data_IF_121415654806
#
_entry.id   IF_121415654806
#
_cell.length_a   1.000
_cell.length_b   1.000
_cell.length_c   1.000
_cell.angle_alpha   90.00
_cell.angle_beta   90.00
_cell.angle_gamma   90.00
#
_symmetry.space_group_name_H-M   'P 1'
#
loop_
_entity.id
_entity.type
_entity.pdbx_description
1 polymer ?
#
# COMPACT_ATOMS: atom_id res chain seq x y z
N UNK A 1 -12.78 1.78 -28.18
CA UNK A 1 -11.78 2.46 -26.95
C UNK A 1 -11.00 1.44 -26.69
N UNK A 2 -11.36 0.19 -26.64
CA UNK A 2 -10.59 -1.09 -25.72
C UNK A 2 -9.21 -1.43 -26.39
N UNK A 3 -9.39 -1.75 -27.41
CA UNK A 3 -8.22 -2.22 -28.51
C UNK A 3 -7.10 -0.96 -28.26
N UNK A 4 -7.34 0.60 -29.21
CA UNK A 4 -6.61 1.37 -28.41
C UNK A 4 -5.57 1.41 -27.68
N UNK A 5 -6.42 1.01 -26.29
CA UNK A 5 -5.50 1.31 -24.98
C UNK A 5 -4.70 -0.18 -25.20
N UNK A 6 -5.05 -1.51 -25.42
CA UNK A 6 -4.48 -2.51 -25.26
C UNK A 6 -2.51 -2.38 -26.32
N UNK A 7 -3.06 -1.58 -27.91
CA UNK A 7 -2.19 -1.52 -28.43
C UNK A 7 -0.97 0.11 -27.65
N UNK A 8 -1.76 0.58 -26.85
CA UNK A 8 -0.22 1.47 -26.35
C UNK A 8 -0.08 0.56 -25.24
N UNK A 9 -0.65 0.01 -24.48
CA UNK A 9 -0.28 -0.97 -23.37
C UNK A 9 1.03 -1.99 -23.34
N UNK A 10 0.43 -2.66 -24.48
CA UNK A 10 1.51 -3.59 -25.11
C UNK A 10 2.86 -2.95 -26.17
N UNK A 11 2.55 -1.75 -25.94
CA UNK A 11 3.45 -1.21 -27.11
C UNK A 11 3.66 -1.74 -28.62
N UNK A 12 2.52 -2.15 -28.91
CA UNK A 12 2.17 -2.58 -30.14
C UNK A 12 2.39 -1.31 -31.55
N UNK A 13 2.72 -1.74 -32.37
CA UNK A 13 2.84 0.11 -33.23
C UNK A 13 1.47 -1.00 -34.37
N UNK A 14 0.21 -0.52 -34.60
CA UNK A 14 -1.49 -1.13 -35.53
C UNK A 14 -0.61 -0.59 -37.33
N UNK A 15 -0.28 -1.43 -38.08
CA UNK A 15 -0.38 -1.08 -39.03
C UNK A 15 -1.64 -1.96 -40.15
N UNK A 16 -2.23 -0.45 -40.23
CA UNK A 16 -3.89 -0.93 -41.36
C UNK A 16 -3.01 -1.14 -42.91
N UNK A 17 -3.84 -2.07 -43.16
CA UNK A 17 -3.46 -1.90 -44.67
C UNK A 17 -4.21 -1.27 -45.72
N UNK A 18 -4.02 -0.34 -46.40
CA UNK A 18 -5.15 0.60 -47.44
C UNK A 18 -5.58 -0.13 -48.21
N UNK A 19 -6.88 0.35 -48.48
CA UNK A 19 -6.86 -0.46 -49.63
C UNK A 19 -6.38 -0.16 -50.73
N UNK A 20 -6.17 -1.18 -51.99
CA UNK A 20 -5.30 -1.04 -53.35
C UNK A 20 -4.02 -0.93 -52.96
N UNK A 21 -3.35 -1.67 -52.02
CA UNK A 21 -2.19 -1.74 -51.82
C UNK A 21 -1.91 -3.23 -52.18
N UNK A 22 -0.62 -3.09 -53.00
CA UNK A 22 -0.45 -4.62 -53.78
C UNK A 22 0.62 -5.10 -52.53
N UNK A 23 1.45 -4.15 -52.47
CA UNK A 23 2.67 -4.79 -51.49
C UNK A 23 2.31 -5.56 -50.24
N UNK A 24 1.53 -5.15 -49.55
CA UNK A 24 0.75 -5.64 -47.82
C UNK A 24 0.33 -6.46 -47.82
N UNK A 25 -0.95 -6.36 -49.04
CA UNK A 25 -1.98 -7.33 -49.08
C UNK A 25 -1.31 -9.06 -49.95
N UNK A 26 -0.76 -8.96 -50.69
CA UNK A 26 -0.03 -9.74 -51.74
C UNK A 26 0.64 -10.71 -50.68
N UNK A 27 1.21 -10.45 -49.56
CA UNK A 27 1.85 -11.62 -48.51
C UNK A 27 0.51 -12.32 -47.99
N UNK A 28 -0.22 -11.56 -47.48
CA UNK A 28 -1.26 -11.97 -46.79
C UNK A 28 -1.89 -12.94 -47.86
N UNK A 29 -2.42 -12.60 -48.65
CA UNK A 29 -3.02 -13.28 -50.15
C UNK A 29 -2.58 -14.66 -50.08
N UNK A 30 -1.64 -14.42 -50.67
CA UNK A 30 -0.42 -16.03 -50.92
C UNK A 30 -0.50 -16.87 -49.73
N UNK A 31 -0.52 -16.35 -48.24
CA UNK A 31 -0.50 -17.12 -46.88
C UNK A 31 -1.56 -18.04 -47.11
N UNK A 32 -2.67 -16.63 -47.23
CA UNK A 32 -4.42 -17.43 -47.37
C UNK A 32 -4.68 -18.94 -48.66
N UNK A 33 -4.23 -18.23 -49.81
CA UNK A 33 -3.84 -19.47 -50.78
C UNK A 33 -2.97 -20.41 -50.99
N UNK A 34 -1.93 -20.36 -49.95
CA UNK A 34 -1.27 -21.45 -49.13
C UNK A 34 -1.94 -22.32 -48.70
N UNK A 35 -2.88 -22.24 -47.11
CA UNK A 35 -3.68 -22.83 -46.82
C UNK A 35 -4.86 -23.35 -47.15
N UNK A 36 -5.52 -23.04 -48.14
CA UNK A 36 -6.48 -23.16 -48.89
C UNK A 36 -5.58 -24.61 -49.67
N UNK A 37 -4.78 -24.00 -50.87
CA UNK A 37 -4.29 -25.21 -51.40
C UNK A 37 -3.65 -26.68 -50.60
N UNK A 38 -2.84 -26.22 -49.63
CA UNK A 38 -2.13 -27.79 -48.90
C UNK A 38 -3.14 -28.05 -47.82
N UNK A 39 -4.04 -27.24 -47.09
CA UNK A 39 -4.86 -28.06 -46.05
C UNK A 39 -6.33 -28.40 -46.37
N UNK A 40 -6.58 -27.52 -47.07
CA UNK A 40 -8.22 -27.23 -47.13
C UNK A 40 -9.32 -28.09 -47.97
N UNK A 41 -8.31 -28.27 -49.22
CA UNK A 41 -8.45 -28.15 -50.85
C UNK A 41 -8.96 -29.53 -50.95
N UNK A 42 -8.16 -30.79 -50.64
CA UNK A 42 -8.71 -32.14 -49.93
C UNK A 42 -8.87 -32.50 -48.65
N UNK A 43 -9.50 -31.66 -47.97
CA UNK A 43 -9.83 -32.54 -46.61
C UNK A 43 -11.34 -31.89 -46.52
N UNK A 44 -12.36 -33.14 -46.18
CA UNK A 44 -13.74 -32.55 -45.34
C UNK A 44 -13.62 -33.14 -44.07
N UNK A 45 -14.11 -32.06 -42.97
CA UNK A 45 -13.57 -32.18 -41.98
C UNK A 45 -15.32 -32.39 -41.26
N UNK A 46 -15.43 -33.37 -40.39
CA UNK A 46 -16.97 -33.88 -39.91
C UNK A 46 -17.50 -32.38 -38.86
N UNK A 47 -16.32 -31.82 -38.07
CA UNK A 47 -16.23 -31.31 -36.62
C UNK A 47 -15.37 -29.88 -36.81
N UNK A 48 -15.65 -29.10 -36.11
CA UNK A 48 -14.67 -27.90 -35.97
C UNK A 48 -13.30 -28.33 -35.15
N UNK A 49 -14.02 -28.99 -34.14
CA UNK A 49 -12.75 -29.81 -33.21
C UNK A 49 -11.57 -30.51 -34.63
N UNK A 50 -12.20 -31.47 -35.14
CA UNK A 50 -11.52 -32.21 -35.72
C UNK A 50 -10.15 -31.05 -36.89
N UNK A 51 -10.89 -30.33 -37.61
CA UNK A 51 -10.37 -29.37 -38.25
C UNK A 51 -9.57 -28.72 -37.66
N UNK A 52 -9.73 -28.25 -36.50
CA UNK A 52 -8.68 -27.25 -35.66
C UNK A 52 -7.44 -28.38 -35.13
N UNK A 53 -7.39 -29.92 -35.28
CA UNK A 53 -6.73 -30.67 -34.94
C UNK A 53 -5.94 -31.06 -36.03
N UNK A 54 -6.46 -31.33 -37.04
CA UNK A 54 -5.84 -31.69 -38.23
C UNK A 54 -5.20 -30.13 -38.84
N UNK A 55 -5.46 -28.92 -38.26
CA UNK A 55 -4.44 -27.95 -38.91
C UNK A 55 -3.55 -27.51 -37.82
N UNK A 56 -3.64 -28.10 -36.83
CA UNK A 56 -1.97 -28.18 -35.75
C UNK A 56 -1.26 -29.29 -36.41
N UNK A 57 -1.68 -30.40 -36.77
CA UNK A 57 -1.09 -31.66 -37.44
C UNK A 57 -0.27 -30.85 -38.44
N UNK A 58 -0.93 -30.06 -39.34
CA UNK A 58 -0.44 -29.92 -40.89
C UNK A 58 0.27 -28.93 -40.72
N UNK A 59 0.32 -27.98 -39.40
CA UNK A 59 0.99 -26.41 -38.96
C UNK A 59 2.61 -27.78 -38.97
N UNK A 60 2.69 -28.10 -37.76
CA UNK A 60 3.88 -29.29 -37.32
C UNK A 60 4.56 -29.74 -38.48
N UNK A 61 3.86 -30.43 -39.07
CA UNK A 61 4.08 -31.29 -39.66
C UNK A 61 5.38 -30.76 -41.52
N UNK A 62 4.18 -29.57 -41.75
CA UNK A 62 4.21 -28.95 -43.06
C UNK A 62 4.53 -27.69 -43.37
N UNK A 63 4.03 -26.84 -42.32
CA UNK A 63 4.03 -25.09 -42.40
C UNK A 63 5.25 -24.73 -41.85
N UNK A 64 6.00 -25.31 -40.83
CA UNK A 64 6.79 -25.08 -39.65
C UNK A 64 7.75 -26.27 -40.09
N UNK A 65 7.69 -27.43 -40.34
CA UNK A 65 8.30 -28.28 -40.34
C UNK A 65 9.63 -29.22 -41.78
N UNK A 66 8.55 -28.10 -43.06
CA UNK A 66 9.42 -28.63 -43.94
C UNK A 66 10.28 -27.22 -44.16
N UNK A 67 11.74 -27.37 -45.27
CA UNK A 67 12.28 -26.44 -45.75
C UNK A 67 11.57 -25.12 -46.44
N UNK A 68 11.38 -23.96 -45.91
CA UNK A 68 10.49 -22.72 -46.43
C UNK A 68 11.58 -22.38 -47.79
N UNK A 69 11.34 -22.05 -48.82
CA UNK A 69 11.60 -21.87 -50.40
C UNK A 69 12.51 -20.29 -50.39
N UNK A 70 11.13 -19.67 -49.52
CA UNK A 70 11.99 -18.53 -49.28
C UNK A 70 13.62 -17.90 -48.30
N UNK A 71 13.88 -18.67 -47.20
CA UNK A 71 14.76 -18.94 -46.18
C UNK A 71 15.69 -19.88 -46.50
N UNK A 72 15.01 -21.24 -46.78
CA UNK A 72 16.11 -22.22 -47.21
C UNK A 72 16.50 -22.82 -46.31
N UNK A 73 15.59 -22.95 -44.78
CA UNK A 73 15.67 -23.25 -43.53
C UNK A 73 14.05 -23.97 -43.19
N UNK A 74 14.44 -24.34 -42.05
CA UNK A 74 12.76 -24.83 -41.77
C UNK A 74 12.80 -24.17 -40.53
N UNK A 75 11.41 -23.35 -40.94
CA UNK A 75 10.85 -22.21 -39.91
C UNK A 75 10.83 -22.57 -38.14
N UNK A 76 10.35 -23.50 -38.12
CA UNK A 76 10.36 -24.02 -36.56
C UNK A 76 11.86 -24.77 -35.79
N UNK A 77 12.85 -24.67 -36.75
CA UNK A 77 14.39 -24.26 -35.83
C UNK A 77 14.85 -22.51 -35.87
N UNK A 78 14.37 -21.76 -36.61
CA UNK A 78 14.64 -20.26 -36.71
C UNK A 78 13.83 -19.78 -36.06
N UNK A 79 13.05 -19.90 -35.41
CA UNK A 79 12.11 -19.63 -34.63
C UNK A 79 12.85 -19.88 -33.18
N UNK A 80 13.61 -20.89 -32.81
CA UNK A 80 14.18 -20.67 -31.77
C UNK A 80 15.54 -19.63 -31.43
N UNK A 81 16.03 -19.38 -32.55
CA UNK A 81 17.10 -18.39 -32.43
C UNK A 81 16.56 -16.82 -32.77
N UNK A 82 15.58 -16.58 -33.45
CA UNK A 82 14.64 -15.08 -32.84
C UNK A 82 13.73 -14.98 -31.85
N UNK A 83 13.99 -15.60 -31.61
CA UNK A 83 13.21 -16.00 -29.79
C UNK A 83 14.03 -15.31 -28.92
N UNK A 84 15.35 -15.51 -29.09
CA UNK A 84 16.38 -15.12 -28.37
C UNK A 84 16.60 -13.61 -28.51
N UNK A 85 15.55 -12.54 -29.37
CA UNK A 85 16.15 -11.20 -30.11
C UNK A 85 14.33 -10.79 -29.65
N UNK A 86 13.35 -11.93 -29.23
CA UNK A 86 12.32 -10.71 -29.06
C UNK A 86 12.17 -10.42 -27.53
N UNK A 87 11.41 -9.14 -27.67
CA UNK A 87 10.86 -8.94 -26.31
C UNK A 87 10.17 -9.77 -25.71
N UNK A 88 10.08 -10.21 -24.29
CA UNK A 88 9.06 -11.26 -23.55
C UNK A 88 7.99 -10.37 -23.63
N UNK A 89 6.79 -11.37 -23.31
CA UNK A 89 5.48 -10.54 -23.53
C UNK A 89 4.87 -10.10 -22.27
N UNK A 90 4.54 -8.55 -22.42
CA UNK A 90 4.40 -7.85 -21.07
C UNK A 90 2.72 -8.47 -20.66
N UNK A 91 2.60 -8.07 -19.38
CA UNK A 91 1.40 -8.98 -18.91
C UNK A 91 0.29 -7.47 -19.23
N UNK A 92 -0.97 -8.07 -20.01
CA UNK A 92 -2.14 -7.50 -20.16
C UNK A 92 -3.06 -6.69 -19.33
N UNK A 93 -3.86 -6.09 -19.24
CA UNK A 93 -4.95 -5.63 -18.15
C UNK A 93 -6.06 -6.52 -18.99
N UNK A 94 -5.80 -6.53 -20.56
CA UNK A 94 -6.88 -7.30 -21.25
C UNK A 94 -6.69 -8.66 -21.77
N UNK A 95 -5.89 -9.35 -20.79
CA UNK A 95 -5.44 -10.69 -20.92
C UNK A 95 -6.44 -11.68 -20.45
N UNK A 96 -7.98 -11.30 -21.18
CA UNK A 96 -8.94 -12.33 -20.66
C UNK A 96 -9.28 -13.74 -20.82
N UNK A 97 -8.11 -14.58 -21.52
CA UNK A 97 -8.09 -15.66 -21.44
C UNK A 97 -7.32 -16.23 -19.88
N UNK A 98 -6.90 -15.35 -19.46
CA UNK A 98 -6.77 -15.85 -18.07
C UNK A 98 -7.45 -15.36 -17.05
N UNK A 99 -9.09 -15.05 -17.13
CA UNK A 99 -10.21 -14.11 -16.18
C UNK A 99 -10.63 -15.06 -15.41
N UNK A 100 -10.20 -16.13 -14.71
CA UNK A 100 -10.57 -17.11 -13.49
C UNK A 100 -10.17 -16.71 -12.48
N UNK A 101 -9.22 -15.71 -12.59
CA UNK A 101 -8.73 -15.00 -10.95
C UNK A 101 -8.74 -13.85 -10.17
N UNK A 102 -8.73 -12.62 -11.56
CA UNK A 102 -8.48 -11.30 -10.97
C UNK A 102 -9.75 -10.53 -10.44
N UNK A 103 -9.59 -10.77 -9.09
CA UNK A 103 -10.94 -10.27 -8.18
C UNK A 103 -10.49 -8.10 -7.80
N UNK A 104 -11.18 -7.42 -7.84
CA UNK A 104 -11.37 -6.55 -7.03
C UNK A 104 -11.50 -6.01 -5.92
N UNK A 105 -10.79 -5.84 -4.81
CA UNK A 105 -11.03 -5.95 -3.42
C UNK A 105 -10.29 -4.31 -2.37
N UNK A 106 -11.47 -4.24 -2.13
CA UNK A 106 -10.84 -2.99 -1.20
C UNK A 106 -10.54 -3.11 0.29
N UNK A 107 -9.34 -2.36 0.37
CA UNK A 107 -8.33 -2.56 1.22
C UNK A 107 -9.14 -1.99 2.61
N UNK A 108 -9.26 -2.29 4.10
CA UNK A 108 -9.70 -1.77 5.30
C UNK A 108 -8.58 -0.50 5.72
N UNK A 109 -8.93 0.09 6.50
CA UNK A 109 -8.63 1.00 7.03
C UNK A 109 -7.01 0.94 7.62
N UNK A 110 -6.79 -0.57 7.92
CA UNK A 110 -5.40 -0.83 8.59
C UNK A 110 -4.56 -1.66 7.28
N UNK A 111 -4.91 -1.45 6.14
CA UNK A 111 -4.25 -1.81 4.96
C UNK A 111 -4.68 -3.75 4.61
N UNK A 112 -5.46 -4.03 5.59
CA UNK A 112 -5.61 -5.46 5.06
C UNK A 112 -6.83 -5.62 3.88
N UNK A 113 -7.10 -6.90 2.92
CA UNK A 113 -8.02 -7.71 2.88
C UNK A 113 -8.25 -8.98 2.51
N UNK A 114 -9.75 -8.90 2.43
CA UNK A 114 -9.98 -10.33 2.73
C UNK A 114 -10.25 -11.34 1.71
N UNK A 115 -9.42 -12.37 1.61
CA UNK A 115 -9.86 -13.40 0.53
C UNK A 115 -9.92 -15.08 1.20
N UNK A 116 -10.78 -15.59 1.04
CA UNK A 116 -11.14 -16.87 1.79
C UNK A 116 -11.52 -17.26 2.74
N UNK A 117 -12.25 -16.02 3.63
CA UNK A 117 -12.07 -15.95 5.09
C UNK A 117 -10.49 -15.86 5.80
N UNK A 118 -9.61 -15.71 4.96
CA UNK A 118 -8.16 -14.89 5.42
C UNK A 118 -7.95 -13.43 5.49
N UNK A 119 -7.33 -12.86 6.08
CA UNK A 119 -7.22 -11.36 6.22
C UNK A 119 -5.40 -11.31 5.70
N UNK A 120 -4.96 -10.50 4.56
CA UNK A 120 -3.64 -10.56 3.91
C UNK A 120 -3.55 -8.75 4.21
N UNK A 121 -2.43 -8.48 4.73
CA UNK A 121 -1.88 -6.97 5.27
C UNK A 121 -1.24 -6.46 3.58
N UNK A 122 -1.01 -5.27 3.45
CA UNK A 122 -0.88 -4.81 2.37
C UNK A 122 0.17 -3.53 2.77
N UNK A 123 0.84 -3.10 2.06
CA UNK A 123 1.67 -1.60 2.16
C UNK A 123 0.55 -0.98 3.18
N UNK A 124 0.89 0.14 4.11
CA UNK A 124 0.23 1.40 4.17
C UNK A 124 -0.26 2.38 2.80
N UNK A 125 0.59 2.48 2.34
CA UNK A 125 0.14 3.24 1.34
C UNK A 125 -1.10 2.76 0.53
N UNK A 126 -1.65 1.50 0.76
CA UNK A 126 -2.94 1.32 0.16
C UNK A 126 -4.07 1.14 1.23
N UNK A 127 -4.20 1.52 2.18
CA UNK A 127 -5.20 2.36 3.35
C UNK A 127 -6.35 2.80 2.48
N UNK A 128 -7.94 1.77 2.21
CA UNK A 128 -8.77 2.71 2.00
C UNK A 128 -9.02 2.65 0.32
N UNK A 129 -7.96 1.97 -0.52
CA UNK A 129 -7.47 1.98 -1.54
C UNK A 129 -8.54 0.64 -2.31
N UNK A 130 -8.46 0.59 -3.47
CA UNK A 130 -9.17 -0.73 -4.31
C UNK A 130 -7.40 -1.20 -5.02
N UNK A 131 -7.21 -2.79 -4.96
CA UNK A 131 -6.61 -3.12 -5.39
C UNK A 131 -7.02 -4.33 -5.96
N UNK A 132 -6.08 -5.13 -7.29
CA UNK A 132 -6.89 -6.20 -7.99
C UNK A 132 -5.88 -7.06 -6.77
N UNK A 133 -6.40 -8.58 -7.45
CA UNK A 133 -5.96 -10.25 -6.47
C UNK A 133 -6.10 -10.44 -7.52
N UNK A 134 -4.82 -11.65 -7.36
CA UNK A 134 -5.00 -12.95 -8.11
C UNK A 134 -4.86 -13.88 -7.24
N UNK A 135 -5.89 -15.28 -7.53
CA UNK A 135 -5.76 -16.11 -6.21
C UNK A 135 -5.58 -17.54 -7.44
N UNK A 136 -4.28 -18.20 -7.17
CA UNK A 136 -4.27 -19.63 -7.44
C UNK A 136 -4.48 -20.25 -6.66
N UNK A 137 -4.25 -21.88 -6.79
CA UNK A 137 -4.45 -22.85 -5.91
C UNK A 137 -3.63 -22.78 -4.37
N UNK A 138 -2.56 -22.36 -4.45
CA UNK A 138 -1.62 -22.27 -3.45
C UNK A 138 -1.30 -20.86 -3.04
N UNK A 139 -1.57 -19.66 -3.93
CA UNK A 139 -1.05 -18.20 -3.58
C UNK A 139 -1.73 -17.52 -4.08
N UNK A 140 -1.71 -15.92 -3.48
CA UNK A 140 -2.39 -14.62 -3.64
C UNK A 140 -1.44 -13.75 -4.01
N UNK A 141 -1.62 -13.36 -5.24
CA UNK A 141 -0.80 -11.89 -5.55
C UNK A 141 -1.60 -11.07 -5.55
N UNK A 142 -1.47 -9.73 -5.32
CA UNK A 142 -1.87 -8.40 -5.34
C UNK A 142 -0.82 -7.70 -6.57
N UNK A 143 -2.50 -6.61 -6.99
CA UNK A 143 -1.44 -5.82 -7.91
C UNK A 143 -2.07 -4.47 -7.82
N UNK A 144 -1.79 -3.17 -8.09
CA UNK A 144 -2.03 -2.10 -8.30
C UNK A 144 -2.60 -1.52 -9.19
N UNK A 145 -4.23 -0.94 -9.02
CA UNK A 145 -5.15 -0.97 -9.94
C UNK A 145 -4.77 -0.24 -11.37
N UNK A 146 -4.10 0.69 -11.08
CA UNK A 146 -3.24 1.91 -12.14
C UNK A 146 -2.44 1.68 -12.68
N UNK A 147 -1.11 0.83 -12.00
CA UNK A 147 0.25 0.47 -12.82
C UNK A 147 0.26 -0.81 -13.15
N UNK A 148 -0.77 -1.62 -12.33
CA UNK A 148 -0.66 -3.29 -13.01
C UNK A 148 0.67 -3.69 -12.40
N UNK A 149 1.53 -3.21 -11.42
CA UNK A 149 2.47 -3.60 -10.54
C UNK A 149 2.33 -4.52 -9.76
N UNK A 150 2.86 -5.65 -9.22
CA UNK A 150 3.07 -6.55 -8.50
C UNK A 150 3.37 -6.32 -7.39
N UNK A 151 2.22 -5.40 -5.88
CA UNK A 151 2.27 -5.28 -4.89
C UNK A 151 3.12 -6.03 -3.87
N UNK A 152 2.46 -7.48 -3.96
CA UNK A 152 2.82 -8.27 -2.67
C UNK A 152 2.10 -9.49 -3.13
N UNK A 153 3.24 -10.89 -2.58
CA UNK A 153 2.72 -12.06 -3.05
C UNK A 153 2.52 -13.14 -1.68
N UNK A 154 1.67 -13.68 -1.71
CA UNK A 154 1.16 -14.45 -0.41
C UNK A 154 0.47 -16.00 -0.31
N UNK A 155 1.48 -17.03 0.38
CA UNK A 155 0.90 -17.71 0.10
C UNK A 155 -0.17 -17.96 0.86
N UNK A 156 -1.29 -18.77 0.27
CA UNK A 156 -2.80 -18.93 1.14
C UNK A 156 -2.80 -19.98 2.45
N UNK A 157 -3.45 -19.27 3.51
CA UNK A 157 -3.50 -20.50 4.15
C UNK A 157 -4.65 -21.17 4.32
N UNK A 158 -4.75 -22.92 4.42
CA UNK A 158 -5.72 -23.96 4.70
C UNK A 158 -6.98 -23.85 5.63
N UNK A 159 -6.45 -22.71 6.63
CA UNK A 159 -7.26 -22.51 7.88
C UNK A 159 -7.43 -21.52 7.87
N UNK A 160 -8.86 -20.56 7.85
CA UNK A 160 -10.15 -19.61 7.69
C UNK A 160 -9.60 -18.88 9.34
N UNK A 161 -9.87 -17.38 8.89
CA UNK A 161 -9.57 -16.73 10.35
C UNK A 161 -8.19 -15.89 10.45
N UNK A 162 -7.30 -16.72 9.84
CA UNK A 162 -5.61 -16.19 10.07
C UNK A 162 -5.70 -15.08 9.36
N UNK A 163 -4.55 -14.11 10.01
CA UNK A 163 -4.08 -12.71 9.69
C UNK A 163 -2.49 -13.33 9.29
N UNK A 164 -2.34 -12.87 8.28
CA UNK A 164 -1.03 -13.10 7.11
C UNK A 164 -0.65 -11.62 6.92
N UNK A 165 0.75 -11.53 7.68
CA UNK A 165 1.46 -10.43 7.71
C UNK A 165 3.10 -10.41 7.53
N UNK A 166 3.15 -10.38 6.28
CA UNK A 166 4.69 -9.99 5.77
C UNK A 166 5.56 -8.73 6.92
N UNK A 167 6.73 -9.20 7.95
CA UNK A 167 7.14 -8.85 9.05
C UNK A 167 7.72 -6.75 8.20
N UNK A 168 7.73 -7.11 7.16
CA UNK A 168 8.81 -6.08 6.36
C UNK A 168 8.09 -5.31 5.67
N UNK A 169 6.40 -5.17 5.70
CA UNK A 169 5.06 -4.25 5.90
C UNK A 169 4.26 -3.58 7.16
N UNK A 170 5.00 -4.21 8.44
CA UNK A 170 4.68 -3.73 9.32
C UNK A 170 5.39 -2.68 10.28
N UNK A 171 6.65 -1.91 9.49
CA UNK A 171 7.64 -1.35 9.79
C UNK A 171 7.93 -0.45 8.51
N UNK A 172 7.65 0.73 8.09
CA UNK A 172 8.02 1.37 7.59
C UNK A 172 9.77 1.35 7.61
N UNK A 173 10.94 1.15 6.76
CA UNK A 173 11.93 0.88 6.72
C UNK A 173 12.76 1.99 5.78
N UNK A 174 12.32 2.91 6.30
CA UNK A 174 12.54 3.80 5.58
C UNK A 174 14.09 4.76 6.18
N UNK A 175 14.34 4.30 7.25
CA UNK A 175 15.12 5.07 7.97
C UNK A 175 16.17 4.15 9.07
N UNK A 176 17.63 4.08 9.22
CA UNK A 176 17.82 3.17 10.54
C UNK A 176 17.21 3.51 11.59
N UNK A 177 17.24 2.69 12.83
CA UNK A 177 17.18 3.61 14.07
C UNK A 177 18.58 4.48 14.47
N UNK A 178 19.45 3.64 13.90
CA UNK A 178 20.86 4.64 14.00
C UNK A 178 20.66 6.17 13.66
N UNK A 179 20.28 6.61 11.96
CA UNK A 179 20.08 7.52 11.57
C UNK A 179 18.98 8.46 12.25
N UNK A 180 18.08 7.81 12.90
CA UNK A 180 17.22 8.73 13.60
C UNK A 180 17.61 8.99 15.00
N UNK A 181 18.68 8.35 15.80
CA UNK A 181 19.01 8.69 16.59
C UNK A 181 20.35 9.78 16.34
N UNK A 182 20.92 10.11 15.46
CA UNK A 182 21.94 10.84 15.05
C UNK A 182 21.22 11.96 14.65
N UNK A 183 19.80 12.15 13.75
CA UNK A 183 19.11 12.96 13.20
C UNK A 183 18.53 13.69 14.85
N UNK A 184 17.97 13.44 15.53
CA UNK A 184 17.61 13.62 16.88
C UNK A 184 18.37 14.16 17.59
N UNK A 185 19.37 13.88 17.60
CA UNK A 185 20.87 14.29 18.72
C UNK A 185 21.42 15.49 18.10
N UNK A 186 21.30 15.79 16.88
CA UNK A 186 21.96 17.15 16.50
C UNK A 186 20.40 17.86 16.01
N UNK A 187 19.33 18.03 16.32
CA UNK A 187 18.23 18.76 16.27
C UNK A 187 18.42 19.79 17.02
N UNK A 188 19.08 20.09 18.30
CA UNK A 188 19.72 21.45 18.85
C UNK A 188 20.70 21.07 19.62
N UNK A 189 22.08 22.20 19.55
CA UNK A 189 22.80 22.57 19.90
C UNK A 189 23.10 22.70 21.02
N UNK A 190 22.41 22.38 22.21
CA UNK A 190 22.06 22.52 23.34
C UNK A 190 22.84 21.30 24.26
N UNK A 191 23.95 21.74 25.14
CA UNK A 191 24.27 20.47 26.08
C UNK A 191 23.17 19.89 27.18
N UNK A 192 21.96 20.40 27.44
CA UNK A 192 21.35 20.05 28.64
C UNK A 192 20.18 18.84 27.11
N UNK A 193 20.18 19.19 25.68
CA UNK A 193 19.55 18.42 24.67
C UNK A 193 20.25 17.00 24.60
N UNK A 194 21.43 17.05 24.68
CA UNK A 194 22.07 16.13 24.36
C UNK A 194 22.23 15.06 25.63
N UNK A 195 22.07 15.56 26.50
CA UNK A 195 22.44 14.86 27.91
C UNK A 195 21.41 14.25 28.47
N UNK A 196 20.04 14.49 27.87
CA UNK A 196 18.61 14.79 27.63
C UNK A 196 17.92 12.91 26.58
N UNK A 197 19.03 13.60 25.18
CA UNK A 197 18.55 12.37 24.59
C UNK A 197 19.56 11.14 24.94
N UNK A 198 20.58 11.53 25.46
CA UNK A 198 21.89 9.68 25.72
C UNK A 198 20.66 9.24 26.76
N UNK A 199 20.21 10.13 27.92
CA UNK A 199 19.49 9.04 29.10
C UNK A 199 18.33 8.55 28.84
N UNK A 200 17.68 9.37 27.64
CA UNK A 200 16.17 8.81 27.25
C UNK A 200 16.50 7.56 26.54
N UNK A 201 17.70 7.20 25.78
CA UNK A 201 18.32 6.15 24.61
C UNK A 201 18.33 5.04 25.79
N UNK A 202 19.23 5.24 26.68
CA UNK A 202 19.49 4.18 27.85
C UNK A 202 18.43 3.86 28.32
N UNK A 203 17.61 4.64 29.20
CA UNK A 203 16.52 4.09 29.41
C UNK A 203 15.46 3.73 28.63
N UNK A 204 15.08 3.64 27.61
CA UNK A 204 14.35 3.22 26.49
C UNK A 204 14.66 2.43 25.23
N UNK A 205 15.77 2.08 25.61
CA UNK A 205 16.97 0.58 24.49
C UNK A 205 16.04 0.10 23.80
N UNK A 206 14.83 -0.46 24.05
CA UNK A 206 13.79 -1.09 23.18
C UNK A 206 12.48 -0.32 22.59
N UNK A 207 12.44 0.86 22.67
CA UNK A 207 11.75 1.89 22.19
C UNK A 207 12.13 3.30 21.28
N UNK A 208 13.95 2.90 21.39
CA UNK A 208 14.29 3.85 20.63
C UNK A 208 14.03 4.49 19.84
N UNK A 209 13.85 3.86 18.67
CA UNK A 209 13.09 4.31 17.36
C UNK A 209 11.53 5.76 17.36
N UNK A 210 10.57 4.85 18.08
CA UNK A 210 9.08 5.12 18.65
C UNK A 210 10.09 6.94 19.53
N UNK A 211 10.82 6.84 20.34
CA UNK A 211 10.96 8.06 21.28
C UNK A 211 11.47 9.29 19.92
N UNK A 212 12.22 8.50 19.05
CA UNK A 212 13.02 9.27 17.84
C UNK A 212 12.06 9.82 17.32
N UNK A 213 10.72 8.94 16.57
CA UNK A 213 9.61 9.32 15.67
C UNK A 213 9.34 10.40 16.69
N UNK A 214 8.75 10.34 17.81
CA UNK A 214 7.84 11.64 18.54
C UNK A 214 8.56 12.88 18.40
N UNK A 215 10.35 13.02 18.73
CA UNK A 215 10.65 13.77 18.73
C UNK A 215 10.98 14.43 17.37
N UNK A 216 10.96 13.90 16.60
CA UNK A 216 10.25 14.59 14.98
C UNK A 216 9.20 15.06 15.13
N UNK A 217 8.39 14.47 15.43
CA UNK A 217 6.66 14.38 15.49
C UNK A 217 6.50 16.14 16.15
N UNK A 218 7.30 16.68 16.82
CA UNK A 218 7.08 17.12 17.72
C UNK A 218 7.54 18.85 17.58
N UNK A 219 8.85 18.27 17.52
CA UNK A 219 10.32 19.61 17.24
C UNK A 219 10.49 19.70 16.03
N UNK A 220 9.92 19.00 15.25
CA UNK A 220 10.38 18.80 13.48
C UNK A 220 9.78 20.16 12.97
N UNK A 221 8.55 20.38 13.53
CA UNK A 221 7.01 20.78 12.64
C UNK A 221 7.10 21.58 13.27
N UNK A 222 7.07 22.37 14.79
CA UNK A 222 7.01 23.90 15.40
C UNK A 222 7.91 24.62 15.28
N UNK A 223 7.54 26.13 15.34
CA UNK A 223 8.44 26.91 15.73
C UNK A 223 8.52 26.90 17.27
N UNK A 224 9.47 26.40 17.76
CA UNK A 224 9.86 26.13 19.63
C UNK A 224 10.56 27.52 19.59
N UNK A 225 10.30 27.83 20.58
CA UNK A 225 10.91 28.83 21.41
C UNK A 225 12.16 28.07 22.25
N UNK A 226 13.57 28.85 22.01
CA UNK A 226 14.77 27.94 22.52
C UNK A 226 14.93 28.23 23.73
N UNK A 227 13.88 29.10 24.31
CA UNK A 227 14.98 29.86 25.84
C UNK A 227 13.43 28.52 26.61
N UNK A 228 12.58 28.63 26.39
CA UNK A 228 11.15 27.56 26.89
C UNK A 228 11.66 26.12 26.61
N UNK A 229 12.04 25.96 25.66
CA UNK A 229 12.63 24.29 25.39
C UNK A 229 13.72 24.27 26.64
N UNK A 230 14.69 25.34 26.72
CA UNK A 230 15.68 24.87 28.06
C UNK A 230 15.21 24.70 29.15
N UNK A 231 14.53 25.41 29.57
CA UNK A 231 13.70 25.48 31.14
C UNK A 231 13.23 24.37 31.11
N UNK A 232 12.20 23.63 29.93
CA UNK A 232 11.95 22.09 29.87
C UNK A 232 12.71 21.14 29.93
N UNK A 233 13.62 21.54 29.50
CA UNK A 233 14.89 20.67 29.23
C UNK A 233 15.82 20.33 31.07
N UNK A 234 15.70 21.69 31.77
CA UNK A 234 15.68 21.79 32.94
C UNK A 234 14.96 21.15 34.16
N UNK A 235 13.83 21.26 34.08
CA UNK A 235 13.15 20.33 34.56
C UNK A 235 12.74 18.86 34.59
N UNK A 236 12.97 18.47 33.21
CA UNK A 236 12.47 17.11 32.76
C UNK A 236 14.21 16.24 33.00
N UNK A 237 15.20 17.06 33.01
CA UNK A 237 16.47 16.15 33.87
C UNK A 237 16.64 16.01 35.48
N UNK A 238 15.73 17.22 36.33
CA UNK A 238 15.56 17.37 37.79
C UNK A 238 14.46 16.45 38.32
N UNK A 239 13.21 16.27 37.42
CA UNK A 239 12.76 15.45 37.23
C UNK A 239 12.49 13.83 37.34
N UNK A 240 13.40 13.50 35.99
CA UNK A 240 13.69 12.24 35.86
C UNK A 240 12.94 11.79 34.82
N UNK A 241 12.00 12.61 34.21
CA UNK A 241 10.89 12.78 33.13
C UNK A 241 11.43 12.22 31.68
N UNK A 242 12.14 11.20 31.30
CA UNK A 242 12.91 11.13 30.13
C UNK A 242 12.11 10.89 29.34
N UNK A 243 11.23 10.73 28.87
CA UNK A 243 9.96 10.91 27.58
C UNK A 243 10.07 11.81 26.72
N UNK A 244 10.30 11.46 25.55
CA UNK A 244 9.49 13.22 24.72
C UNK A 244 8.21 13.17 24.74
N UNK A 245 7.32 12.53 24.71
CA UNK A 245 6.00 12.79 25.17
C UNK A 245 5.71 13.84 26.47
N UNK A 246 6.44 13.20 27.59
CA UNK A 246 6.74 13.87 28.78
C UNK A 246 7.28 15.50 28.27
N UNK A 247 8.65 15.61 27.51
CA UNK A 247 8.88 17.09 27.27
C UNK A 247 7.86 17.85 26.35
N UNK A 248 7.33 17.25 25.72
CA UNK A 248 6.64 17.83 25.17
C UNK A 248 5.39 18.79 25.81
N UNK A 249 4.74 17.63 26.86
CA UNK A 249 3.28 18.12 27.91
C UNK A 249 4.13 19.66 28.24
N UNK A 250 5.45 19.48 29.16
CA UNK A 250 5.78 20.14 29.93
C UNK A 250 6.25 21.38 29.35
N UNK A 251 6.72 21.26 27.68
CA UNK A 251 6.79 22.26 26.98
C UNK A 251 5.47 23.19 26.45
N UNK A 252 4.45 22.51 26.25
CA UNK A 252 3.19 23.18 25.96
C UNK A 252 2.79 23.76 27.50
N UNK A 253 3.23 23.01 28.55
CA UNK A 253 2.85 23.73 29.78
C UNK A 253 3.93 25.30 30.12
N UNK A 254 4.88 25.31 29.83
CA UNK A 254 5.37 26.23 30.16
C UNK A 254 4.85 27.55 28.95
N UNK A 255 4.78 27.03 27.90
CA UNK A 255 4.83 27.82 26.40
C UNK A 255 3.11 28.60 27.21
N UNK A 256 1.85 27.97 27.26
CA UNK A 256 0.35 28.17 27.86
C UNK A 256 0.96 29.52 29.41
N UNK A 257 2.20 28.76 30.45
CA UNK A 257 2.44 29.99 31.27
C UNK A 257 3.28 31.33 30.31
N UNK A 258 4.00 30.94 29.48
CA UNK A 258 4.16 32.41 29.30
C UNK A 258 3.19 32.90 28.38
N UNK A 259 2.62 32.59 27.92
CA UNK A 259 1.38 32.97 27.08
C UNK A 259 -0.09 34.15 27.34
N UNK A 260 0.79 33.89 29.15
CA UNK A 260 -0.48 34.32 30.05
C UNK A 260 -1.37 33.88 30.47
N UNK A 261 -2.00 33.94 31.42
CA UNK A 261 -3.16 33.30 32.46
C UNK A 261 -4.35 33.84 31.87
N UNK A 262 -5.12 33.10 30.61
CA UNK A 262 -6.19 33.37 29.77
C UNK A 262 -6.87 31.86 30.59
N UNK A 263 -7.25 32.09 32.21
CA UNK A 263 -8.77 31.03 32.37
C UNK A 263 -9.93 31.71 31.77
N UNK A 264 -9.95 30.61 30.31
CA UNK A 264 -11.55 30.63 30.27
C UNK A 264 -11.45 29.19 30.58
N UNK A 265 -11.81 28.33 31.73
CA UNK A 265 -12.59 27.29 31.44
C UNK A 265 -13.37 26.96 30.29
N UNK A 266 -13.01 26.42 29.75
CA UNK A 266 -14.74 25.99 28.79
C UNK A 266 -15.85 25.11 29.59
N UNK A 267 -16.44 25.85 29.92
CA UNK A 267 -17.78 25.39 30.14
C UNK A 267 -17.61 23.63 29.84
N UNK A 268 -17.84 22.49 29.98
CA UNK A 268 -18.63 21.74 28.83
C UNK A 268 -19.48 21.32 29.51
N UNK A 269 -19.65 22.00 27.60
CA UNK A 269 -21.50 21.98 27.38
C UNK A 269 -22.29 20.51 27.33
N UNK A 270 -22.80 20.65 28.13
CA UNK A 270 -23.58 19.43 29.12
C UNK A 270 -24.63 19.20 27.74
N UNK A 271 -24.28 18.09 26.87
CA UNK A 271 -25.20 17.84 25.72
C UNK A 271 -26.92 17.44 26.66
N UNK A 272 -28.07 17.98 26.66
CA UNK A 272 -28.83 17.90 26.64
C UNK A 272 -29.59 16.86 26.51
N UNK A 273 -29.50 16.00 27.35
CA UNK A 273 -30.06 14.38 27.06
C UNK A 273 -31.61 14.34 27.53
N UNK A 274 -32.56 15.28 26.50
CA UNK A 274 -34.15 14.90 26.44
C UNK A 274 -34.16 13.20 27.39
N UNK A 275 -34.51 12.70 28.24
CA UNK A 275 -34.43 11.44 28.60
C UNK A 275 -35.62 10.93 28.12
N UNK A 276 -35.67 10.25 27.32
CA UNK A 276 -36.82 9.30 26.15
C UNK A 276 -36.86 7.76 27.15
N UNK A 277 -36.86 7.54 28.41
CA UNK A 277 -36.99 6.37 29.08
C UNK A 277 -38.42 6.55 29.67
N UNK A 278 -38.56 5.09 29.99
CA UNK A 278 -40.47 4.98 30.23
C UNK A 278 -40.75 5.14 31.82
N UNK A 279 -39.69 5.44 32.45
CA UNK A 279 -39.80 6.03 34.00
C UNK A 279 -39.55 7.56 34.56
N UNK A 280 -40.72 8.00 34.91
CA UNK A 280 -39.87 9.75 35.50
C UNK A 280 -39.01 9.40 35.85
N UNK A 281 -38.41 11.03 35.78
CA UNK A 281 -36.76 11.20 36.06
C UNK A 281 -37.00 11.65 37.58
N UNK A 282 -35.77 11.21 37.97
CA UNK A 282 -35.54 11.70 39.34
C UNK A 282 -35.28 12.90 39.35
N UNK A 283 -35.64 13.75 40.61
CA UNK A 283 -35.61 15.00 40.87
C UNK A 283 -33.92 15.48 41.72
N UNK A 284 -32.57 15.69 40.81
CA UNK A 284 -31.61 15.73 40.97
C UNK A 284 -31.02 17.37 41.24
N UNK A 285 -30.53 17.53 42.31
CA UNK A 285 -30.44 19.27 42.36
C UNK A 285 -28.58 18.91 41.93
N UNK A 286 -28.39 19.80 40.57
CA UNK A 286 -27.44 20.17 40.28
C UNK A 286 -26.65 21.54 41.36
N UNK A 287 -25.28 21.10 41.92
CA UNK A 287 -24.70 21.85 43.02
C UNK A 287 -23.91 23.44 42.62
N UNK A 288 -23.07 23.91 42.41
CA UNK A 288 -22.96 25.04 41.71
C UNK A 288 -20.94 24.80 41.53
N UNK A 289 -20.33 24.52 40.52
CA UNK A 289 -19.09 24.23 40.87
C UNK A 289 -18.06 25.15 41.77
N UNK A 290 -18.49 26.22 41.97
CA UNK A 290 -18.36 27.49 43.79
C UNK A 290 -18.32 26.36 44.38
N UNK A 291 -19.10 25.58 45.11
CA UNK A 291 -19.23 24.68 46.43
C UNK A 291 -18.06 23.55 45.99
N UNK A 292 -17.74 23.06 44.85
CA UNK A 292 -16.72 22.43 44.85
C UNK A 292 -15.21 23.55 45.40
N UNK A 293 -14.97 24.25 44.21
CA UNK A 293 -13.78 25.19 44.56
C UNK A 293 -13.71 25.50 45.98
N UNK A 294 -14.60 26.02 46.99
CA UNK A 294 -14.16 25.82 48.26
C UNK A 294 -14.06 24.97 48.99
N UNK A 295 -14.47 23.34 48.83
CA UNK A 295 -14.48 21.99 49.27
C UNK A 295 -12.88 21.74 49.10
N UNK A 296 -12.17 22.10 47.90
CA UNK A 296 -10.72 22.06 47.45
C UNK A 296 -10.14 23.00 48.02
N UNK A 297 -10.55 24.43 47.91
CA UNK A 297 -9.65 25.04 48.57
C UNK A 297 -9.13 24.87 50.44
N UNK A 298 -10.48 24.44 51.21
CA UNK A 298 -10.55 23.63 52.41
C UNK A 298 -9.43 22.26 52.29
N UNK A 299 -9.30 21.62 51.82
CA UNK A 299 -8.44 20.79 51.65
C UNK A 299 -7.04 20.75 51.65
N UNK A 300 -6.37 21.91 51.06
CA UNK A 300 -5.52 22.52 50.83
C UNK A 300 -4.78 22.12 52.65
N UNK A 301 -5.29 22.29 54.12
CA UNK A 301 -5.31 21.88 55.19
C UNK A 301 -4.92 20.68 55.76
N UNK A 302 -5.01 19.54 54.88
CA UNK A 302 -5.01 18.26 55.61
C UNK A 302 -3.30 17.35 55.07
N UNK A 303 -2.82 17.68 55.77
CA UNK A 303 -1.15 17.15 55.37
C UNK A 303 -1.62 15.16 55.82
N UNK A 304 -1.70 14.60 54.68
CA UNK A 304 -0.73 13.14 54.94
C UNK A 304 0.45 13.21 54.32
#
# INVERSE_FOLDING_TARGET
DNFKYFIEEQEIRMYVCRVADPETKGKIENLIKYVKRNLLSIRDFKSVDEANESGFKWLKRRANGKISQATKQIPALLIEHEREHLRPVGNSIFRKNSLIGREKRNANEKAYISVEACSYQLPLKYRNKTVEIYVTKHKLFVFDLYTAEEIIEYELSPIPGRILSKREHRRETEKTAQELKALVSEMFESENWKSFTTRNFKTFSRYVRDQCLEAKRYFLVKDIDLDILEQTLKYCLKNDTLSFSNLNDTYAYFKRESEGSNEILQEIQTLDRQYQGAHEPLDVNERSLSVYKELIGKSKGALI
#
